data_IF_661706287689
#
_entry.id   IF_661706287689
#
_cell.length_a   1.000
_cell.length_b   1.000
_cell.length_c   1.000
_cell.angle_alpha   90.00
_cell.angle_beta   90.00
_cell.angle_gamma   90.00
#
_symmetry.space_group_name_H-M   'P 1'
#
loop_
_entity.id
_entity.type
_entity.pdbx_description
1 polymer ?
#
# COMPACT_ATOMS: atom_id res chain seq x y z
N UNK A 1 46.49 16.26 37.41
CA UNK A 1 46.57 17.78 37.33
C UNK A 1 47.73 17.59 37.73
N UNK A 2 49.03 18.45 37.08
CA UNK A 2 48.58 19.40 35.61
C UNK A 2 49.52 19.06 34.36
N UNK A 3 49.77 18.83 32.92
CA UNK A 3 49.30 19.76 31.93
C UNK A 3 51.38 19.69 31.40
N UNK A 4 51.71 19.34 30.68
CA UNK A 4 51.47 19.35 29.11
C UNK A 4 52.05 20.58 28.98
N UNK A 5 53.40 20.74 28.17
CA UNK A 5 53.50 21.45 26.67
C UNK A 5 55.62 21.56 26.86
N UNK A 6 55.83 21.27 25.68
CA UNK A 6 56.35 21.78 24.83
C UNK A 6 57.03 20.90 23.43
N UNK A 7 57.01 20.71 22.40
CA UNK A 7 57.81 20.19 21.42
C UNK A 7 57.37 20.58 20.12
N UNK A 8 57.36 21.69 19.52
CA UNK A 8 56.94 22.24 18.32
C UNK A 8 58.03 22.20 16.89
N UNK A 9 58.01 21.75 15.97
CA UNK A 9 58.59 21.99 14.70
C UNK A 9 59.91 20.73 14.57
N UNK A 10 59.71 20.08 13.17
CA UNK A 10 59.88 19.52 12.56
C UNK A 10 58.89 18.53 11.46
N UNK A 11 58.87 19.41 10.21
CA UNK A 11 59.95 19.11 8.81
C UNK A 11 59.56 18.34 8.11
N UNK A 12 58.28 18.34 7.59
CA UNK A 12 58.66 18.15 6.04
C UNK A 12 59.28 17.21 5.52
N UNK A 13 58.59 15.48 4.97
CA UNK A 13 59.07 15.59 3.72
C UNK A 13 58.11 14.25 3.23
N UNK A 14 57.24 14.51 2.07
CA UNK A 14 57.29 13.97 1.03
C UNK A 14 57.01 12.28 1.04
N UNK A 15 56.29 11.25 0.75
CA UNK A 15 55.70 10.96 -0.70
C UNK A 15 54.88 9.65 -0.71
N UNK A 16 53.92 10.26 -1.40
CA UNK A 16 52.68 9.30 -2.28
C UNK A 16 53.37 7.96 -2.61
N UNK A 17 52.74 7.03 -2.47
CA UNK A 17 52.03 5.67 -3.30
C UNK A 17 50.78 5.34 -3.12
N UNK A 18 50.52 5.90 -4.59
CA UNK A 18 49.82 4.96 -4.54
C UNK A 18 49.86 3.37 -5.23
N UNK A 19 49.60 2.45 -4.86
CA UNK A 19 49.90 1.07 -5.43
C UNK A 19 48.25 0.94 -5.83
N UNK A 20 48.08 0.53 -7.31
CA UNK A 20 47.13 0.22 -7.69
C UNK A 20 47.11 -1.43 -7.40
N UNK A 21 46.19 -2.37 -6.89
CA UNK A 21 46.19 -3.56 -7.39
C UNK A 21 45.27 -3.88 -8.55
N UNK A 22 45.54 -3.78 -9.40
CA UNK A 22 44.93 -4.91 -10.72
C UNK A 22 44.65 -6.08 -10.54
N UNK A 23 43.35 -6.33 -9.80
CA UNK A 23 42.93 -7.73 -10.06
C UNK A 23 41.95 -7.95 -11.35
N UNK A 24 42.96 -8.46 -12.25
CA UNK A 24 42.13 -9.12 -13.17
C UNK A 24 41.25 -10.44 -12.71
N UNK A 25 39.95 -10.47 -12.87
CA UNK A 25 39.95 -11.71 -12.79
C UNK A 25 38.40 -11.88 -14.23
N UNK A 26 39.03 -12.63 -15.29
CA UNK A 26 38.47 -13.02 -16.48
C UNK A 26 36.90 -12.74 -16.62
N UNK A 27 36.63 -12.22 -18.03
CA UNK A 27 35.30 -12.61 -18.83
C UNK A 27 35.07 -13.87 -18.73
N UNK A 28 34.23 -14.56 -17.72
CA UNK A 28 33.14 -15.99 -18.39
C UNK A 28 31.91 -15.16 -18.98
N UNK A 29 31.46 -14.70 -20.18
CA UNK A 29 30.22 -14.81 -20.23
C UNK A 29 29.62 -15.99 -20.11
N UNK A 30 28.58 -15.67 -18.97
CA UNK A 30 27.51 -16.50 -18.89
C UNK A 30 26.15 -15.50 -18.68
N UNK A 31 25.15 -15.68 -19.68
CA UNK A 31 24.15 -15.10 -20.29
C UNK A 31 23.53 -14.42 -18.59
N UNK A 32 22.98 -12.96 -18.81
CA UNK A 32 22.54 -12.41 -17.85
C UNK A 32 20.97 -12.63 -18.47
N UNK A 33 20.83 -13.70 -17.83
CA UNK A 33 18.95 -13.53 -17.60
C UNK A 33 18.57 -12.44 -17.49
N UNK A 34 17.82 -11.50 -18.15
CA UNK A 34 17.08 -10.49 -17.22
C UNK A 34 16.11 -10.47 -16.80
N UNK A 35 16.34 -11.05 -15.70
CA UNK A 35 15.38 -11.14 -14.39
C UNK A 35 14.94 -9.60 -14.42
N UNK A 36 13.42 -9.56 -14.20
CA UNK A 36 12.76 -8.31 -14.32
C UNK A 36 13.13 -7.11 -13.33
N UNK A 37 13.95 -5.78 -13.33
CA UNK A 37 13.97 -5.08 -12.25
C UNK A 37 13.04 -5.43 -10.61
N UNK A 38 13.13 -5.54 -9.79
CA UNK A 38 12.16 -5.60 -8.55
C UNK A 38 11.38 -4.93 -8.33
N UNK A 39 11.54 -3.09 -9.27
CA UNK A 39 10.63 -2.05 -9.13
C UNK A 39 9.94 -2.82 -10.03
N UNK A 40 9.87 -3.11 -11.06
CA UNK A 40 8.73 -3.95 -12.11
C UNK A 40 7.81 -4.68 -11.34
N UNK A 41 8.48 -6.20 -10.70
CA UNK A 41 7.34 -6.94 -10.38
C UNK A 41 6.38 -6.22 -9.28
N UNK A 42 7.24 -5.05 -8.44
CA UNK A 42 6.11 -4.44 -7.19
C UNK A 42 5.11 -3.74 -8.40
N UNK A 43 5.61 -2.81 -9.02
CA UNK A 43 4.70 -1.66 -9.71
C UNK A 43 3.88 -2.78 -10.63
N UNK A 44 3.94 -4.13 -10.85
CA UNK A 44 2.66 -5.22 -10.94
C UNK A 44 2.21 -5.48 -10.00
N UNK A 45 1.87 -5.64 -8.29
CA UNK A 45 1.10 -5.70 -7.61
C UNK A 45 0.59 -4.90 -6.92
N UNK A 46 1.04 -3.40 -7.48
CA UNK A 46 -0.20 -2.56 -7.12
C UNK A 46 -0.62 -2.04 -8.37
N UNK A 47 -0.53 -1.89 -9.30
CA UNK A 47 -0.96 -1.81 -10.57
C UNK A 47 -2.34 -2.96 -10.74
N UNK A 48 -1.93 -4.13 -10.42
CA UNK A 48 -2.95 -5.66 -10.31
C UNK A 48 -4.04 -5.53 -9.10
N UNK A 49 -3.73 -4.67 -7.99
CA UNK A 49 -4.89 -4.56 -7.30
C UNK A 49 -5.91 -3.13 -7.53
N UNK A 50 -4.99 -2.60 -7.65
CA UNK A 50 -5.55 -1.08 -8.35
C UNK A 50 -5.97 -0.87 -10.02
N UNK A 51 -5.85 -1.84 -10.86
CA UNK A 51 -6.34 -2.27 -11.76
C UNK A 51 -7.51 -2.16 -12.06
N UNK A 52 -8.42 -2.20 -13.26
CA UNK A 52 -9.79 -2.08 -13.44
C UNK A 52 -10.37 -3.32 -13.12
N UNK A 53 -9.30 -4.75 -13.04
CA UNK A 53 -9.36 -6.07 -12.99
C UNK A 53 -8.67 -6.35 -11.87
N UNK A 54 -8.51 -5.76 -10.93
CA UNK A 54 -7.95 -6.45 -9.68
C UNK A 54 -9.15 -6.91 -8.83
N UNK A 55 -9.07 -7.88 -8.09
CA UNK A 55 -9.96 -8.11 -6.90
C UNK A 55 -10.58 -7.00 -5.99
N UNK A 56 -9.93 -6.27 -5.84
CA UNK A 56 -10.09 -5.13 -4.70
C UNK A 56 -10.60 -4.32 -5.37
N UNK A 57 -10.57 -3.81 -6.61
CA UNK A 57 -11.54 -2.90 -7.78
C UNK A 57 -12.84 -2.83 -7.76
N UNK A 58 -12.72 -4.43 -8.27
CA UNK A 58 -13.54 -5.49 -8.24
C UNK A 58 -14.74 -5.34 -7.27
N UNK A 59 -14.31 -5.75 -6.48
CA UNK A 59 -14.80 -5.57 -5.04
C UNK A 59 -15.97 -4.30 -4.76
N UNK A 60 -14.72 -3.54 -4.63
CA UNK A 60 -15.38 -1.86 -4.45
C UNK A 60 -16.39 -1.54 -5.51
N UNK A 61 -16.13 -1.76 -6.98
CA UNK A 61 -17.62 -1.84 -8.00
C UNK A 61 -18.91 -2.67 -7.96
N UNK A 62 -18.69 -3.98 -7.26
CA UNK A 62 -19.68 -4.35 -6.57
C UNK A 62 -20.46 -3.96 -5.34
N UNK A 63 -20.48 -3.31 -4.56
CA UNK A 63 -20.37 -2.63 -3.46
C UNK A 63 -21.10 -1.46 -4.05
N UNK A 64 -20.65 -0.61 -4.61
CA UNK A 64 -20.84 0.62 -5.68
C UNK A 64 -22.54 0.26 -6.55
N UNK A 65 -22.43 -1.33 -7.28
CA UNK A 65 -23.65 -1.97 -7.83
C UNK A 65 -24.70 -2.32 -7.20
N UNK A 66 -25.10 -2.39 -5.66
CA UNK A 66 -25.63 -3.04 -4.60
C UNK A 66 -27.01 -2.35 -4.88
N UNK A 67 -27.96 -3.85 -5.09
CA UNK A 67 -29.04 -3.26 -5.50
C UNK A 67 -29.77 -3.07 -4.04
N UNK A 68 -31.22 -1.77 -4.29
CA UNK A 68 -31.08 -1.19 -3.16
C UNK A 68 -32.04 -2.36 -2.42
N UNK A 69 -31.68 -2.64 -1.03
CA UNK A 69 -32.40 -3.20 0.41
C UNK A 69 -32.17 -4.74 0.30
N UNK A 70 -30.58 -5.20 -0.28
CA UNK A 70 -30.17 -6.66 -0.65
C UNK A 70 -29.35 -6.45 1.01
N UNK A 71 -28.99 -5.78 1.40
CA UNK A 71 -28.29 -5.78 2.93
C UNK A 71 -29.12 -6.41 3.56
N UNK A 72 -30.28 -6.38 3.53
CA UNK A 72 -31.63 -6.67 4.67
C UNK A 72 -31.98 -8.02 4.59
N UNK A 73 -31.30 -8.69 3.47
CA UNK A 73 -31.52 -10.69 2.99
C UNK A 73 -30.47 -11.22 3.65
N UNK A 74 -29.47 -10.40 4.53
CA UNK A 74 -28.46 -11.12 5.34
C UNK A 74 -26.88 -11.12 4.42
N UNK A 75 -25.80 -11.13 5.38
CA UNK A 75 -24.65 -11.32 4.71
C UNK A 75 -24.24 -12.43 3.96
N UNK A 76 -25.05 -13.25 3.89
CA UNK A 76 -24.67 -14.80 2.87
C UNK A 76 -25.32 -14.31 1.13
N UNK A 77 -26.80 -13.49 0.93
CA UNK A 77 -27.41 -13.15 0.17
C UNK A 77 -26.46 -11.97 -0.89
N UNK A 78 -25.89 -10.94 0.09
CA UNK A 78 -24.84 -9.81 0.14
C UNK A 78 -23.67 -10.60 -1.19
N UNK A 79 -23.24 -11.85 -0.15
CA UNK A 79 -21.55 -12.06 -0.30
C UNK A 79 -22.48 -12.95 -2.10
N UNK A 80 -23.33 -14.09 -2.15
CA UNK A 80 -23.72 -14.65 -3.63
C UNK A 80 -24.09 -13.54 -4.93
N UNK A 81 -24.91 -12.41 -4.39
CA UNK A 81 -25.09 -11.63 -5.37
C UNK A 81 -23.53 -10.86 -5.82
N UNK A 82 -22.10 -10.32 -4.65
CA UNK A 82 -21.47 -9.88 -5.16
C UNK A 82 -20.59 -11.13 -6.28
N UNK A 83 -20.90 -12.29 -5.69
CA UNK A 83 -19.41 -12.95 -6.22
C UNK A 83 -20.44 -13.33 -8.06
N UNK A 84 -21.58 -13.00 -7.73
CA UNK A 84 -22.25 -13.60 -9.07
C UNK A 84 -21.96 -12.54 -9.96
N UNK A 85 -22.07 -11.34 -9.39
CA UNK A 85 -22.12 -10.43 -10.22
C UNK A 85 -20.40 -9.52 -10.64
N UNK A 86 -19.66 -9.86 -9.35
CA UNK A 86 -18.12 -9.11 -9.70
C UNK A 86 -16.92 -10.47 -10.42
N UNK A 87 -17.62 -11.73 -10.18
CA UNK A 87 -16.67 -12.77 -10.65
C UNK A 87 -15.82 -13.35 -9.68
N UNK A 88 -15.67 -12.44 -8.46
CA UNK A 88 -14.79 -12.24 -7.35
C UNK A 88 -15.36 -13.60 -6.34
N UNK A 89 -14.28 -14.60 -5.96
CA UNK A 89 -15.29 -15.02 -4.53
C UNK A 89 -15.55 -13.94 -3.32
N UNK A 90 -16.50 -14.06 -2.76
CA UNK A 90 -17.21 -13.54 -1.81
C UNK A 90 -18.01 -14.28 -0.54
N UNK A 91 -17.22 -14.43 0.37
CA UNK A 91 -17.92 -15.26 1.69
C UNK A 91 -18.08 -14.34 2.77
N UNK A 92 -18.77 -15.57 3.67
CA UNK A 92 -18.79 -14.84 4.88
C UNK A 92 -18.43 -15.40 6.21
N UNK A 93 -17.57 -14.72 7.48
CA UNK A 93 -17.46 -15.15 8.80
C UNK A 93 -18.49 -14.34 9.50
N UNK A 94 -19.83 -14.35 9.82
CA UNK A 94 -21.08 -14.28 10.47
C UNK A 94 -21.78 -13.25 9.83
N UNK A 95 -21.70 -11.81 10.53
CA UNK A 95 -21.77 -10.51 9.56
C UNK A 95 -20.51 -9.97 8.24
N UNK A 96 -19.63 -10.33 8.80
CA UNK A 96 -18.28 -9.84 7.69
C UNK A 96 -18.29 -10.60 6.42
N UNK A 97 -18.46 -9.48 5.73
CA UNK A 97 -17.80 -10.23 3.65
C UNK A 97 -16.14 -10.04 4.21
N UNK A 98 -15.86 -11.20 3.48
CA UNK A 98 -14.29 -11.59 2.96
C UNK A 98 -14.08 -11.67 1.80
N UNK A 99 -13.04 -11.57 0.95
CA UNK A 99 -12.73 -11.71 -0.50
C UNK A 99 -11.55 -12.83 0.02
N UNK A 100 -11.71 -14.16 -0.07
CA UNK A 100 -10.53 -14.78 -0.19
C UNK A 100 -9.23 -14.67 -0.52
N UNK A 101 -9.26 -14.13 -1.72
CA UNK A 101 -8.24 -13.83 -2.77
C UNK A 101 -7.03 -12.61 -2.41
N UNK A 102 -7.84 -11.97 -1.46
CA UNK A 102 -7.50 -10.77 -1.06
C UNK A 102 -6.53 -11.34 0.32
N UNK A 103 -6.92 -12.44 1.06
CA UNK A 103 -6.18 -12.70 2.10
C UNK A 103 -4.76 -13.12 2.13
N UNK A 104 -4.06 -13.50 1.24
CA UNK A 104 -2.74 -13.82 0.77
C UNK A 104 -1.77 -12.72 -0.23
N UNK A 105 -2.51 -11.67 0.19
CA UNK A 105 -1.77 -10.29 -0.53
C UNK A 105 -0.77 -10.31 0.24
N UNK A 106 0.57 -11.32 0.03
CA UNK A 106 1.82 -10.97 0.92
C UNK A 106 2.31 -9.58 -0.14
N UNK A 107 2.60 -8.45 0.93
CA UNK A 107 3.64 -7.62 1.03
C UNK A 107 5.34 -7.65 1.11
N UNK A 108 5.65 -8.83 0.16
CA UNK A 108 7.02 -9.47 0.22
C UNK A 108 7.82 -8.47 0.58
N UNK A 109 8.30 -8.74 2.41
CA UNK A 109 8.96 -8.12 2.92
C UNK A 109 9.94 -8.99 3.32
N UNK A 110 11.50 -9.28 2.85
CA UNK A 110 12.65 -9.48 3.73
C UNK A 110 12.48 -10.92 3.91
N UNK A 111 14.18 -11.46 2.65
CA UNK A 111 15.69 -11.76 3.98
C UNK A 111 16.26 -11.21 3.05
N UNK A 112 16.71 -9.85 3.09
CA UNK A 112 17.87 -9.70 2.96
C UNK A 112 18.59 -7.67 3.83
N UNK A 113 19.60 -7.87 4.61
CA UNK A 113 19.74 -7.56 5.11
C UNK A 113 19.78 -5.41 5.18
N UNK A 114 19.16 -4.18 5.75
CA UNK A 114 18.93 -3.23 4.95
C UNK A 114 20.61 -2.77 5.49
N UNK A 115 21.13 -2.29 4.10
CA UNK A 115 21.81 -1.27 3.76
C UNK A 115 21.14 -0.10 3.70
N UNK A 116 21.62 1.00 4.91
CA UNK A 116 20.94 2.12 5.35
C UNK A 116 20.85 2.98 4.05
N UNK A 117 22.07 2.73 2.92
CA UNK A 117 21.44 3.90 1.89
C UNK A 117 20.35 3.25 1.04
N UNK A 118 19.34 2.45 0.63
CA UNK A 118 18.32 2.86 0.32
C UNK A 118 17.11 3.27 0.61
N UNK A 119 16.68 4.46 0.31
CA UNK A 119 15.51 4.76 0.66
C UNK A 119 14.26 4.46 -0.37
N UNK A 120 14.18 3.10 -0.07
CA UNK A 120 13.35 2.43 -1.13
C UNK A 120 11.36 3.27 -1.18
N UNK A 121 10.93 3.62 -1.97
CA UNK A 121 9.84 4.54 -1.36
C UNK A 121 8.66 3.58 -1.49
N UNK A 122 7.96 2.82 -0.33
CA UNK A 122 7.14 2.09 -0.19
C UNK A 122 5.82 2.22 0.06
N UNK A 123 5.53 3.07 -0.33
CA UNK A 123 4.38 4.30 -0.52
C UNK A 123 2.79 3.94 -0.61
N UNK A 124 1.97 4.44 -1.12
CA UNK A 124 0.61 4.39 -0.70
C UNK A 124 0.81 2.55 -1.45
N UNK A 125 1.03 1.38 -1.86
CA UNK A 125 0.90 0.32 -2.22
C UNK A 125 0.82 -0.47 -1.08
N UNK A 126 1.38 -0.46 -0.02
CA UNK A 126 1.64 -1.34 1.07
C UNK A 126 0.56 -1.12 2.56
N UNK A 127 -0.14 0.19 2.29
CA UNK A 127 -1.32 1.20 2.21
C UNK A 127 -2.54 -0.14 1.84
N UNK A 128 -3.05 0.31 0.73
CA UNK A 128 -4.20 -0.38 -0.12
C UNK A 128 -3.85 -2.04 -0.33
N UNK A 129 -2.84 -2.94 -0.52
CA UNK A 129 -2.42 -4.03 -0.10
C UNK A 129 -3.18 -4.53 1.66
N UNK A 130 -2.49 -3.60 2.38
CA UNK A 130 -3.07 -4.03 3.76
C UNK A 130 -4.75 -3.85 3.95
N UNK A 131 -5.26 -2.85 3.18
CA UNK A 131 -6.56 -2.79 3.24
C UNK A 131 -7.22 -4.14 2.54
N UNK A 132 -6.80 -4.25 1.52
CA UNK A 132 -6.64 -6.07 0.68
C UNK A 132 -7.32 -7.63 1.63
N UNK A 133 -5.83 -7.00 2.27
CA UNK A 133 -5.60 -8.38 3.31
C UNK A 133 -6.56 -8.06 4.32
N UNK A 134 -6.54 -7.07 4.87
CA UNK A 134 -7.90 -6.82 5.98
C UNK A 134 -9.29 -7.23 5.85
N UNK A 135 -9.58 -7.45 4.22
CA UNK A 135 -10.81 -7.87 3.70
C UNK A 135 -10.84 -9.15 3.59
N UNK A 136 -9.88 -9.55 3.16
CA UNK A 136 -9.43 -11.61 2.90
C UNK A 136 -9.16 -12.08 4.42
N UNK A 137 -9.10 -10.86 5.31
CA UNK A 137 -8.65 -12.58 6.75
C UNK A 137 -9.80 -11.63 7.74
N UNK A 138 -10.49 -10.47 7.78
CA UNK A 138 -11.26 -10.08 8.99
C UNK A 138 -12.58 -9.89 8.41
N UNK A 139 -12.63 -9.62 6.89
CA UNK A 139 -14.25 -9.08 6.37
C UNK A 139 -14.31 -8.21 6.72
N UNK A 140 -15.16 -7.33 5.83
CA UNK A 140 -15.69 -5.98 5.53
C UNK A 140 -17.53 -6.34 6.21
N UNK A 141 -17.71 -5.45 7.40
CA UNK A 141 -19.26 -5.71 8.45
C UNK A 141 -20.19 -5.28 7.44
N UNK A 142 -21.48 -5.52 7.05
CA UNK A 142 -22.11 -5.73 6.65
C UNK A 142 -23.32 -4.58 6.87
N UNK A 143 -23.14 -4.52 7.95
CA UNK A 143 -23.96 -3.01 9.04
C UNK A 143 -23.02 -1.73 8.39
N UNK A 144 -22.15 -1.76 7.46
CA UNK A 144 -21.28 -0.47 6.98
C UNK A 144 -21.56 -0.33 4.88
N UNK A 145 -21.89 -1.66 4.96
CA UNK A 145 -21.76 -1.90 3.44
C UNK A 145 -22.82 -0.61 2.41
N UNK A 146 -24.03 -0.28 3.14
CA UNK A 146 -24.61 0.61 2.18
C UNK A 146 -24.33 1.94 2.69
N UNK A 147 -23.30 2.60 3.64
CA UNK A 147 -23.10 3.89 4.08
C UNK A 147 -21.15 3.78 3.17
N UNK A 148 -20.60 2.44 3.47
CA UNK A 148 -19.48 2.82 2.00
C UNK A 148 -19.93 2.97 0.79
N UNK A 149 -20.76 2.13 0.04
CA UNK A 149 -21.83 2.81 -1.10
C UNK A 149 -22.24 4.21 -1.01
N UNK A 150 -22.86 4.45 -0.25
CA UNK A 150 -23.19 5.72 -0.33
C UNK A 150 -21.55 6.90 0.07
N UNK A 151 -20.62 6.52 0.42
CA UNK A 151 -19.60 7.48 0.25
C UNK A 151 -18.94 7.44 -1.14
N UNK A 152 -18.84 6.40 -1.94
CA UNK A 152 -18.33 6.16 -3.08
C UNK A 152 -19.53 6.59 -3.90
N UNK A 153 -20.54 6.65 -3.99
CA UNK A 153 -21.09 7.82 -4.55
C UNK A 153 -21.17 8.99 -4.59
N UNK A 154 -21.13 9.71 -3.29
CA UNK A 154 -20.53 10.95 -3.26
C UNK A 154 -19.32 11.39 -3.58
N UNK A 155 -18.25 10.66 -3.50
CA UNK A 155 -17.08 10.94 -3.75
C UNK A 155 -17.23 10.73 -5.71
N UNK A 156 -18.41 10.27 -6.35
CA UNK A 156 -18.72 10.01 -7.66
C UNK A 156 -17.68 8.27 -8.43
N UNK A 157 -18.04 7.69 -7.20
CA UNK A 157 -17.87 6.35 -7.61
C UNK A 157 -16.39 5.47 -7.57
N UNK A 158 -16.12 4.70 -7.84
CA UNK A 158 -15.04 3.95 -7.37
C UNK A 158 -13.56 4.55 -8.00
N UNK A 159 -13.59 4.75 -9.02
CA UNK A 159 -12.53 5.19 -10.19
C UNK A 159 -12.13 6.40 -9.44
N UNK A 160 -13.40 7.52 -9.68
CA UNK A 160 -12.81 8.91 -8.99
C UNK A 160 -11.95 8.93 -7.19
N UNK A 161 -13.08 7.88 -6.39
CA UNK A 161 -12.26 7.90 -5.18
C UNK A 161 -11.08 7.69 -5.30
N UNK A 162 -11.28 6.53 -6.13
CA UNK A 162 -9.53 5.76 -5.89
C UNK A 162 -8.40 6.79 -6.44
N UNK A 163 -8.80 7.29 -7.23
CA UNK A 163 -7.92 8.66 -8.24
C UNK A 163 -7.75 9.73 -7.42
N UNK A 164 -8.83 10.45 -6.31
CA UNK A 164 -8.74 10.81 -5.65
C UNK A 164 -7.87 10.82 -4.23
N UNK A 165 -7.82 9.42 -3.60
CA UNK A 165 -6.66 8.99 -3.02
C UNK A 165 -5.23 9.03 -3.30
N UNK A 166 -5.32 8.61 -4.71
CA UNK A 166 -4.11 8.87 -5.23
C UNK A 166 -3.20 10.08 -4.98
N UNK A 167 -4.19 10.81 -5.79
CA UNK A 167 -3.61 12.09 -6.11
C UNK A 167 -3.16 13.00 -4.70
N UNK A 168 -4.18 12.66 -4.02
CA UNK A 168 -3.63 13.64 -2.70
C UNK A 168 -2.84 12.58 -2.14
N UNK A 169 -2.31 11.66 -1.92
CA UNK A 169 -0.99 11.02 -1.57
C UNK A 169 0.04 11.44 -2.05
N UNK A 170 -0.27 11.41 -3.43
CA UNK A 170 1.11 11.95 -4.25
C UNK A 170 1.61 13.45 -3.66
N UNK A 171 0.38 14.29 -3.87
CA UNK A 171 0.84 15.51 -3.30
C UNK A 171 1.02 15.66 -1.34
N UNK A 172 0.97 14.99 -0.78
CA UNK A 172 1.09 15.09 0.79
C UNK A 172 2.93 14.24 0.46
N UNK A 173 3.23 13.32 -0.19
CA UNK A 173 4.53 13.04 -0.30
C UNK A 173 5.34 14.24 -0.94
N UNK A 174 5.25 14.52 -2.04
CA UNK A 174 5.80 16.09 -2.42
C UNK A 174 6.17 16.86 -1.49
N UNK A 175 5.42 17.03 -0.31
CA UNK A 175 5.81 18.03 1.11
C UNK A 175 6.39 17.39 2.14
N UNK A 176 7.18 15.63 2.04
CA UNK A 176 7.93 14.82 2.49
C UNK A 176 7.23 14.32 3.65
N UNK A 177 5.64 14.10 3.66
CA UNK A 177 5.25 13.42 4.84
C UNK A 177 5.84 11.54 4.60
N UNK A 178 5.70 11.33 6.16
CA UNK A 178 6.11 9.77 5.80
C UNK A 178 4.88 9.16 4.78
N UNK A 179 5.10 7.59 5.05
CA UNK A 179 3.96 7.12 4.03
C UNK A 179 2.64 7.18 4.69
N UNK A 180 2.42 6.40 5.40
CA UNK A 180 1.45 6.00 6.59
C UNK A 180 0.68 7.79 7.06
N UNK A 181 1.64 8.81 7.05
CA UNK A 181 1.18 9.96 7.62
C UNK A 181 0.23 10.84 6.19
N UNK A 182 0.91 10.12 4.61
CA UNK A 182 0.66 11.00 3.83
C UNK A 182 -0.59 10.33 3.31
N UNK A 183 -0.56 8.57 3.53
CA UNK A 183 -1.81 7.95 3.65
C UNK A 183 -2.81 8.48 3.94
N UNK A 184 -2.83 8.47 5.58
CA UNK A 184 -3.95 9.19 6.38
C UNK A 184 -4.61 10.57 6.16
N UNK A 185 -3.45 11.42 5.79
CA UNK A 185 -3.66 12.77 5.37
C UNK A 185 -4.59 12.28 3.61
N UNK A 186 -4.21 11.75 2.79
CA UNK A 186 -4.70 11.58 1.71
C UNK A 186 -6.48 11.21 1.64
N UNK A 187 -6.74 10.16 2.72
CA UNK A 187 -7.73 9.42 2.93
C UNK A 187 -8.56 10.27 3.75
N UNK A 188 -8.34 11.08 4.59
CA UNK A 188 -9.17 12.10 4.97
C UNK A 188 -9.67 13.22 4.20
N UNK A 189 -8.59 13.73 3.42
CA UNK A 189 -8.81 14.93 2.59
C UNK A 189 -9.55 14.82 1.50
N UNK A 190 -9.92 13.30 1.23
CA UNK A 190 -10.56 12.45 0.25
C UNK A 190 -12.00 12.53 0.20
N UNK A 191 -12.40 12.44 1.86
CA UNK A 191 -13.54 11.86 2.04
C UNK A 191 -14.01 13.41 2.93
N UNK A 192 -13.40 14.71 2.59
CA UNK A 192 -13.51 15.69 3.42
C UNK A 192 -15.46 16.12 2.53
N UNK A 193 -16.27 16.32 3.21
CA UNK A 193 -17.83 16.83 3.29
C UNK A 193 -18.52 15.57 3.02
N UNK A 194 -18.47 14.67 3.18
CA UNK A 194 -19.20 13.49 3.42
C UNK A 194 -19.82 13.66 4.74
N UNK A 195 -21.24 13.26 4.87
CA UNK A 195 -21.91 12.80 6.05
C UNK A 195 -21.74 12.05 6.95
N UNK A 196 -21.68 12.46 8.27
CA UNK A 196 -20.96 12.02 9.36
C UNK A 196 -20.92 10.12 9.52
N UNK A 197 -22.42 9.64 9.28
CA UNK A 197 -22.28 8.20 8.91
C UNK A 197 -21.77 7.78 7.94
N UNK A 198 -21.57 8.48 6.89
CA UNK A 198 -20.86 7.88 5.60
C UNK A 198 -19.86 7.79 5.58
N UNK A 199 -18.65 8.83 6.49
CA UNK A 199 -17.73 9.37 6.72
C UNK A 199 -17.46 8.61 7.57
N UNK A 200 -17.92 7.90 8.46
CA UNK A 200 -17.51 7.21 9.54
C UNK A 200 -16.92 5.30 8.91
N UNK A 201 -17.97 4.94 7.88
CA UNK A 201 -18.15 3.73 7.38
C UNK A 201 -17.05 3.96 6.44
N UNK A 202 -16.06 4.88 5.67
CA UNK A 202 -15.14 5.00 4.45
C UNK A 202 -14.29 5.11 5.19
N UNK A 203 -13.73 6.05 6.57
CA UNK A 203 -12.52 5.80 6.87
C UNK A 203 -12.17 4.62 8.07
N UNK A 204 -13.93 3.74 8.84
CA UNK A 204 -13.12 2.84 8.62
C UNK A 204 -12.92 1.48 7.47
N UNK A 205 -13.22 1.70 6.43
CA UNK A 205 -12.74 1.35 5.06
C UNK A 205 -11.36 1.12 4.76
N UNK A 206 -10.67 2.45 4.80
CA UNK A 206 -9.49 3.36 4.38
C UNK A 206 -8.50 3.75 5.56
N UNK A 207 -9.15 3.22 6.66
CA UNK A 207 -8.21 4.58 7.72
C UNK A 207 -8.03 3.53 9.18
N UNK A 208 -8.53 2.07 8.42
CA UNK A 208 -7.90 1.21 9.92
C UNK A 208 -6.99 1.16 10.69
N UNK A 209 -6.91 1.32 11.87
CA UNK A 209 -5.29 1.33 12.77
C UNK A 209 -4.49 0.15 11.96
N UNK A 210 -4.87 -0.98 11.42
CA UNK A 210 -4.33 -1.96 11.25
C UNK A 210 -3.19 -1.61 9.76
N UNK A 211 -4.31 -0.99 9.07
CA UNK A 211 -3.79 -0.52 7.81
C UNK A 211 -2.94 0.85 7.62
N UNK A 212 -2.79 1.48 8.57
CA UNK A 212 -1.83 2.68 8.57
C UNK A 212 -0.71 2.22 9.18
N UNK A 213 -0.67 1.17 10.40
CA UNK A 213 0.30 0.73 10.80
C UNK A 213 0.91 -0.43 9.33
N UNK A 214 0.62 -0.64 8.81
CA UNK A 214 1.01 -1.07 7.35
C UNK A 214 1.48 -0.64 6.80
N UNK A 215 1.63 1.07 6.60
CA UNK A 215 1.99 1.56 5.69
C UNK A 215 3.28 2.16 5.95
N UNK A 216 4.35 1.78 5.32
CA UNK A 216 5.67 1.25 5.35
C UNK A 216 6.46 2.65 4.45
#
# INVERSE_FOLDING_TARGET
>A
MEKLKTSFSLFMCSVLIVSTLSLAFGDTSLAKENAPSENAIMKDGLEKLMSTDGDFVKFMEGIEELPPGIEKQGAEKVASWLTKKTKIEVTTDGENLLVPSLSNLSIQNSEQSIDSNLITTFGAADCIIAVGLLIGTVGFPLSKITKLKKAIDLLGGVKKTVDRIYKSYKKYKGWNYRTKDAWKAAVNESAKGLPKDTLDAFLDFFNIANVINACT
#
